data_IF_521610256916
#
_entry.id   IF_521610256916
#
_cell.length_a   1.000
_cell.length_b   1.000
_cell.length_c   1.000
_cell.angle_alpha   90.00
_cell.angle_beta   90.00
_cell.angle_gamma   90.00
#
_symmetry.space_group_name_H-M   'P 1'
#
loop_
_entity.id
_entity.type
_entity.pdbx_description
1 polymer ?
#
# COMPACT_ATOMS: atom_id res chain seq x y z
N UNK A 1 -32.38 6.64 56.92
CA UNK A 1 -33.45 5.39 56.46
C UNK A 1 -33.16 4.55 55.20
N UNK A 2 -32.49 3.68 54.71
CA UNK A 2 -32.53 2.46 55.14
C UNK A 2 -31.63 1.72 55.48
N UNK A 3 -31.28 1.25 56.72
CA UNK A 3 -30.07 -0.12 57.12
C UNK A 3 -30.60 -1.79 56.59
N UNK A 4 -30.26 -2.06 55.78
CA UNK A 4 -30.55 -3.71 55.32
C UNK A 4 -29.67 -4.15 55.96
N UNK A 5 -30.10 -5.59 56.75
CA UNK A 5 -29.85 -6.36 57.37
C UNK A 5 -28.52 -8.03 57.15
N UNK A 6 -28.06 -7.93 58.09
CA UNK A 6 -26.39 -8.39 57.71
C UNK A 6 -27.35 -10.14 58.05
N UNK A 7 -26.70 -10.63 56.92
CA UNK A 7 -27.16 -12.30 56.58
C UNK A 7 -26.23 -13.41 57.39
N UNK A 8 -27.17 -14.01 57.91
CA UNK A 8 -26.03 -14.97 58.75
C UNK A 8 -25.47 -15.64 57.97
N UNK A 9 -23.87 -16.01 58.34
CA UNK A 9 -23.14 -17.12 57.82
C UNK A 9 -23.71 -19.07 58.28
N UNK A 10 -23.72 -19.17 57.11
CA UNK A 10 -24.03 -20.88 57.61
C UNK A 10 -22.58 -21.60 58.01
N UNK A 11 -22.74 -22.68 58.29
CA UNK A 11 -21.95 -23.19 58.89
C UNK A 11 -20.98 -24.43 58.04
N UNK A 12 -19.89 -23.88 57.78
CA UNK A 12 -19.01 -25.12 56.65
C UNK A 12 -19.08 -26.25 56.48
N UNK A 13 -20.40 -27.06 55.91
CA UNK A 13 -20.44 -28.60 55.97
C UNK A 13 -19.05 -29.19 55.95
N UNK A 14 -18.47 -30.23 56.97
CA UNK A 14 -17.29 -31.07 56.61
C UNK A 14 -17.01 -31.63 55.72
N UNK A 15 -16.29 -31.54 54.36
CA UNK A 15 -15.80 -32.00 53.08
C UNK A 15 -15.59 -33.07 53.37
N UNK A 16 -15.79 -34.75 53.28
CA UNK A 16 -15.29 -35.87 53.29
C UNK A 16 -14.47 -35.98 52.70
N UNK A 17 -13.70 -36.79 52.77
CA UNK A 17 -12.55 -36.87 52.02
C UNK A 17 -12.98 -37.95 51.01
N UNK A 18 -11.91 -37.39 49.65
CA UNK A 18 -12.16 -37.81 48.48
C UNK A 18 -12.04 -39.50 48.33
N UNK A 19 -13.23 -40.61 48.29
CA UNK A 19 -12.96 -42.08 48.12
C UNK A 19 -11.61 -42.56 47.11
N UNK A 20 -10.82 -42.92 48.33
CA UNK A 20 -9.39 -43.41 47.26
C UNK A 20 -9.79 -44.23 46.07
N UNK A 21 -8.99 -44.39 44.66
CA UNK A 21 -9.13 -45.21 44.20
C UNK A 21 -9.68 -46.20 43.90
N UNK A 22 -10.49 -47.29 42.99
CA UNK A 22 -11.08 -48.44 43.26
C UNK A 22 -9.87 -49.13 43.26
N UNK A 23 -9.77 -50.57 44.41
CA UNK A 23 -8.87 -51.23 44.71
C UNK A 23 -9.07 -52.53 43.63
N UNK A 24 -9.57 -52.52 42.37
CA UNK A 24 -9.48 -53.59 41.22
C UNK A 24 -8.19 -52.40 40.30
N UNK A 25 -9.06 -51.56 40.30
CA UNK A 25 -7.88 -50.54 39.48
C UNK A 25 -6.44 -50.42 40.04
N UNK A 26 -5.95 -50.13 41.25
CA UNK A 26 -4.53 -50.10 41.86
C UNK A 26 -3.95 -51.70 41.56
N UNK A 27 -4.93 -53.15 42.01
CA UNK A 27 -4.47 -53.99 41.45
C UNK A 27 -4.13 -54.78 40.04
N UNK A 28 -4.91 -53.89 39.29
CA UNK A 28 -4.50 -54.43 37.65
C UNK A 28 -3.15 -53.30 37.21
N UNK A 29 -3.13 -51.97 38.19
CA UNK A 29 -1.66 -51.33 37.83
C UNK A 29 -0.74 -51.94 38.21
N UNK A 30 -0.47 -53.03 39.35
CA UNK A 30 0.24 -53.67 39.99
C UNK A 30 0.76 -54.90 38.90
N UNK A 31 -0.23 -55.27 38.50
CA UNK A 31 -0.19 -56.17 37.52
C UNK A 31 0.56 -56.08 36.36
N UNK A 32 0.23 -55.18 35.85
CA UNK A 32 0.93 -54.06 34.42
C UNK A 32 2.43 -53.95 34.62
N UNK A 33 2.67 -53.27 35.70
CA UNK A 33 3.71 -53.09 36.94
C UNK A 33 4.75 -54.02 36.08
N UNK A 34 4.19 -55.23 36.96
CA UNK A 34 5.32 -56.79 37.27
C UNK A 34 5.27 -57.42 35.78
N UNK A 35 4.38 -57.15 35.05
CA UNK A 35 4.55 -57.76 33.54
C UNK A 35 5.23 -57.05 32.30
N UNK A 36 5.19 -55.41 32.95
CA UNK A 36 6.62 -54.69 32.41
C UNK A 36 8.32 -55.59 32.64
N UNK A 37 8.06 -55.86 33.74
CA UNK A 37 9.35 -56.41 34.66
C UNK A 37 9.90 -57.82 34.06
N UNK A 38 8.84 -58.51 34.02
CA UNK A 38 8.82 -59.91 33.18
C UNK A 38 9.56 -59.64 31.48
N UNK A 39 9.20 -58.80 30.86
CA UNK A 39 9.45 -58.33 29.69
C UNK A 39 10.25 -58.01 29.36
N UNK A 40 10.98 -57.35 30.49
CA UNK A 40 12.03 -56.34 30.24
C UNK A 40 13.60 -57.40 30.72
N UNK A 41 12.80 -58.32 32.03
CA UNK A 41 13.82 -59.64 32.12
C UNK A 41 14.18 -60.09 30.84
N UNK A 42 13.19 -60.64 30.08
CA UNK A 42 13.15 -61.27 28.88
C UNK A 42 14.18 -60.79 27.45
N UNK A 43 14.28 -59.63 27.67
CA UNK A 43 14.99 -58.60 26.55
C UNK A 43 13.58 -57.36 25.74
N UNK A 44 12.50 -58.03 26.03
CA UNK A 44 11.88 -57.54 25.22
C UNK A 44 11.56 -56.01 25.26
N UNK A 45 12.09 -54.99 25.67
CA UNK A 45 12.36 -53.44 25.64
C UNK A 45 10.58 -52.50 25.30
N UNK A 46 10.13 -53.01 23.78
CA UNK A 46 9.10 -52.74 23.36
C UNK A 46 7.87 -53.40 24.28
N UNK A 47 7.36 -54.09 24.76
CA UNK A 47 6.63 -54.88 25.39
C UNK A 47 7.03 -54.20 26.36
N UNK A 48 7.87 -54.73 27.39
CA UNK A 48 8.13 -53.91 28.52
C UNK A 48 7.52 -52.32 29.14
N UNK A 49 7.99 -51.69 27.82
CA UNK A 49 7.37 -50.07 27.80
C UNK A 49 5.99 -49.90 27.94
N UNK A 50 5.43 -50.90 27.41
CA UNK A 50 4.04 -50.54 26.93
C UNK A 50 3.19 -51.56 28.05
N UNK A 51 3.30 -52.10 28.89
CA UNK A 51 3.21 -52.55 30.04
C UNK A 51 3.56 -51.27 30.86
N UNK A 52 5.07 -50.89 31.58
CA UNK A 52 5.28 -49.98 32.26
C UNK A 52 3.93 -48.79 31.87
N UNK A 53 3.81 -48.35 30.65
CA UNK A 53 3.07 -47.18 30.28
C UNK A 53 1.39 -47.01 31.12
N UNK A 54 1.30 -48.78 31.00
CA UNK A 54 -0.15 -49.36 31.34
C UNK A 54 -0.48 -49.18 32.85
N UNK A 55 0.84 -49.26 33.51
CA UNK A 55 0.56 -49.22 35.04
C UNK A 55 -0.01 -47.83 35.54
N UNK A 56 -0.03 -46.94 34.53
CA UNK A 56 -0.64 -45.54 35.22
C UNK A 56 0.67 -44.81 36.41
N UNK A 57 1.91 -44.82 36.49
CA UNK A 57 2.77 -44.81 37.45
C UNK A 57 3.62 -43.87 36.62
N UNK A 58 3.86 -42.33 37.10
CA UNK A 58 4.22 -41.64 36.34
C UNK A 58 6.33 -41.80 36.31
N UNK A 59 6.46 -42.61 36.94
CA UNK A 59 7.90 -42.60 36.69
C UNK A 59 7.98 -43.88 35.50
N UNK A 60 7.46 -45.04 35.85
CA UNK A 60 7.76 -45.95 34.89
C UNK A 60 7.22 -45.80 33.41
N UNK A 61 5.95 -44.75 33.52
CA UNK A 61 5.30 -44.24 32.36
C UNK A 61 6.28 -43.19 31.28
N UNK A 62 7.47 -42.48 31.76
CA UNK A 62 8.44 -41.20 31.52
C UNK A 62 9.57 -42.35 30.76
N UNK A 63 9.85 -43.46 31.98
CA UNK A 63 11.24 -44.27 31.20
C UNK A 63 10.24 -45.18 30.51
N UNK A 64 9.30 -45.79 29.84
CA UNK A 64 8.54 -46.74 28.88
C UNK A 64 8.84 -45.40 27.41
N UNK A 65 8.41 -44.40 27.57
CA UNK A 65 8.21 -43.35 26.25
C UNK A 65 9.94 -42.92 25.67
N UNK A 66 11.10 -42.98 27.03
CA UNK A 66 12.27 -43.15 26.66
C UNK A 66 12.78 -44.02 25.54
N UNK A 67 12.16 -45.57 26.34
CA UNK A 67 12.68 -46.73 26.28
C UNK A 67 11.69 -46.89 24.16
N UNK A 68 10.79 -46.88 24.58
CA UNK A 68 9.94 -46.86 22.96
C UNK A 68 10.97 -45.84 21.98
N UNK A 69 11.00 -44.57 22.06
CA UNK A 69 12.28 -43.56 21.55
C UNK A 69 13.00 -44.12 20.97
N UNK A 70 13.96 -44.74 21.98
CA UNK A 70 15.59 -45.21 22.01
C UNK A 70 15.41 -46.45 20.84
N UNK A 71 14.01 -47.63 21.40
CA UNK A 71 14.05 -48.95 20.62
C UNK A 71 13.61 -48.95 18.68
N UNK A 72 13.02 -47.42 18.83
CA UNK A 72 12.23 -46.83 17.59
C UNK A 72 11.23 -47.23 17.52
N UNK A 73 10.56 -47.80 18.55
CA UNK A 73 8.55 -48.22 18.18
C UNK A 73 8.25 -47.59 18.15
N UNK A 74 7.98 -46.49 17.56
CA UNK A 74 7.07 -45.19 17.32
C UNK A 74 5.62 -45.44 17.14
N UNK A 75 5.17 -46.54 16.71
CA UNK A 75 3.43 -46.53 16.56
C UNK A 75 3.71 -47.03 18.16
N UNK A 76 4.32 -47.73 19.14
CA UNK A 76 4.04 -47.89 20.40
C UNK A 76 3.84 -46.64 21.07
N UNK A 77 5.14 -46.16 21.27
CA UNK A 77 5.58 -44.63 21.33
C UNK A 77 4.02 -43.34 21.48
N UNK A 78 3.34 -43.34 19.97
CA UNK A 78 2.53 -42.61 19.56
C UNK A 78 1.18 -43.43 20.58
N UNK A 79 0.53 -44.02 20.26
CA UNK A 79 -0.40 -45.32 21.18
C UNK A 79 -0.48 -44.93 22.56
N UNK A 80 0.91 -44.77 23.30
CA UNK A 80 1.18 -44.31 24.73
C UNK A 80 1.33 -42.85 25.34
N UNK A 81 1.20 -42.16 23.96
CA UNK A 81 1.23 -40.75 24.27
C UNK A 81 -0.02 -40.34 23.90
N UNK A 82 -0.94 -40.81 23.36
CA UNK A 82 -2.18 -40.72 22.64
C UNK A 82 -3.04 -40.95 24.03
N UNK A 83 -2.83 -42.12 24.91
CA UNK A 83 -4.02 -42.59 25.79
C UNK A 83 -3.65 -41.69 26.93
N UNK A 84 -2.18 -40.80 27.09
CA UNK A 84 -2.32 -40.19 28.44
C UNK A 84 -2.95 -38.91 28.12
N UNK A 85 -3.50 -38.34 26.70
CA UNK A 85 -3.95 -37.07 26.44
C UNK A 85 -2.83 -36.08 26.08
N UNK A 86 -1.47 -36.84 25.54
CA UNK A 86 -0.62 -36.09 25.04
C UNK A 86 -0.46 -35.84 23.62
N UNK A 87 -2.07 -35.85 22.75
CA UNK A 87 -2.23 -35.86 21.57
C UNK A 87 -0.93 -35.00 20.62
N UNK A 88 -0.21 -33.90 21.32
CA UNK A 88 0.87 -33.10 20.02
C UNK A 88 1.77 -33.51 20.16
N UNK A 89 2.78 -34.27 21.33
CA UNK A 89 3.89 -35.20 21.24
C UNK A 89 3.22 -36.33 20.34
N UNK A 90 2.44 -37.28 20.35
CA UNK A 90 1.97 -38.49 19.33
C UNK A 90 1.95 -37.47 18.22
N UNK A 91 1.22 -36.90 17.89
CA UNK A 91 1.39 -36.22 16.36
C UNK A 91 2.64 -36.15 16.36
N UNK A 92 3.91 -35.10 16.37
CA UNK A 92 5.08 -35.06 16.55
C UNK A 92 5.72 -36.42 15.78
N UNK A 93 5.96 -37.54 16.66
CA UNK A 93 6.17 -38.77 16.92
C UNK A 93 5.73 -39.53 15.21
N UNK A 94 4.58 -38.90 14.87
CA UNK A 94 3.94 -39.80 13.31
C UNK A 94 4.17 -38.91 12.18
N UNK A 95 4.64 -37.07 12.86
CA UNK A 95 4.32 -36.59 11.29
C UNK A 95 6.13 -36.69 11.10
N UNK A 96 7.28 -37.22 12.20
CA UNK A 96 8.46 -37.55 11.85
C UNK A 96 8.62 -38.44 10.92
N UNK A 97 7.51 -39.65 10.90
CA UNK A 97 7.98 -41.17 10.25
C UNK A 97 6.80 -40.88 8.95
N UNK A 98 6.23 -40.15 8.60
CA UNK A 98 5.57 -39.47 7.50
C UNK A 98 4.25 -40.23 7.68
N UNK A 99 3.30 -40.45 8.78
CA UNK A 99 2.27 -40.75 8.99
C UNK A 99 1.47 -39.59 9.16
N UNK A 100 1.04 -38.49 7.99
CA UNK A 100 0.71 -37.00 8.27
C UNK A 100 -0.71 -37.53 8.53
N UNK A 101 -1.11 -38.67 8.02
CA UNK A 101 -2.84 -38.42 8.26
C UNK A 101 -3.21 -39.22 9.64
N UNK A 102 -2.79 -39.57 10.38
CA UNK A 102 -2.73 -39.55 12.03
C UNK A 102 -2.24 -39.24 12.98
N UNK A 103 -1.02 -38.46 12.22
CA UNK A 103 -0.66 -36.74 13.00
C UNK A 103 -1.78 -36.00 12.96
N UNK A 104 -2.16 -35.72 11.77
CA UNK A 104 -3.55 -34.80 11.35
C UNK A 104 -4.63 -34.59 12.82
N UNK A 105 -5.32 -35.85 12.78
CA UNK A 105 -6.31 -36.42 13.71
C UNK A 105 -5.48 -36.28 14.92
N UNK A 106 -4.53 -36.81 15.72
CA UNK A 106 -3.62 -36.01 17.13
C UNK A 106 -3.91 -34.63 17.55
N UNK A 107 -3.15 -34.14 16.17
CA UNK A 107 -3.91 -32.84 16.32
C UNK A 107 -4.91 -31.77 16.62
N UNK A 108 -5.68 -32.30 16.31
CA UNK A 108 -7.23 -31.89 16.08
C UNK A 108 -7.78 -32.07 17.17
N UNK A 109 -7.49 -33.11 18.02
CA UNK A 109 -7.92 -34.06 19.22
C UNK A 109 -7.22 -32.73 20.67
N UNK A 110 -6.14 -32.39 20.05
CA UNK A 110 -5.41 -31.56 21.25
C UNK A 110 -5.31 -30.20 20.89
N UNK A 111 -6.46 -30.06 19.59
CA UNK A 111 -6.97 -28.56 19.43
C UNK A 111 -5.46 -27.87 19.13
N UNK A 112 -4.65 -28.14 18.00
CA UNK A 112 -3.27 -27.42 17.98
C UNK A 112 -3.63 -27.35 16.14
N UNK A 113 -4.46 -26.58 15.64
CA UNK A 113 -4.66 -26.56 14.38
C UNK A 113 -3.71 -26.09 13.61
N UNK A 114 -2.88 -25.09 14.52
CA UNK A 114 -1.14 -24.82 13.21
C UNK A 114 -0.74 -25.86 12.88
N UNK A 115 -0.03 -26.96 14.35
CA UNK A 115 0.48 -28.34 13.63
C UNK A 115 -0.11 -29.28 13.26
N UNK A 116 -1.80 -28.99 13.44
CA UNK A 116 -2.38 -30.01 12.17
C UNK A 116 -2.50 -29.92 10.62
N UNK A 117 -2.63 -28.28 10.61
CA UNK A 117 -2.68 -27.72 9.05
C UNK A 117 -1.13 -27.66 8.37
N UNK A 118 -0.08 -27.61 9.41
CA UNK A 118 1.27 -27.98 8.81
C UNK A 118 1.74 -29.30 8.25
N UNK A 119 1.38 -30.56 9.55
CA UNK A 119 1.40 -32.00 9.39
C UNK A 119 0.34 -32.20 7.72
N UNK A 120 -0.97 -32.02 7.15
CA UNK A 120 -1.59 -32.06 6.39
C UNK A 120 -0.92 -31.52 5.18
N UNK A 121 -0.27 -30.34 5.30
CA UNK A 121 0.19 -29.48 4.46
C UNK A 121 2.03 -30.17 3.48
N UNK A 122 2.26 -30.79 4.91
CA UNK A 122 3.92 -31.64 4.51
C UNK A 122 3.20 -33.39 4.15
N UNK A 123 2.30 -33.51 4.03
CA UNK A 123 1.55 -35.02 3.62
C UNK A 123 1.19 -35.03 2.55
N UNK A 124 0.71 -33.57 2.03
CA UNK A 124 0.06 -33.41 0.42
C UNK A 124 -1.42 -33.61 0.53
N UNK A 125 -1.98 -33.71 2.53
CA UNK A 125 -3.34 -34.30 2.18
C UNK A 125 -4.33 -32.78 2.15
N UNK A 126 -4.53 -33.00 0.38
CA UNK A 126 -5.11 -31.27 0.34
C UNK A 126 -6.15 -30.84 1.12
N UNK A 127 -7.36 -32.31 1.64
CA UNK A 127 -8.84 -32.14 1.71
C UNK A 127 -8.77 -31.73 2.94
N UNK A 128 -7.85 -32.13 3.79
CA UNK A 128 -7.88 -32.23 5.21
C UNK A 128 -7.56 -30.71 5.53
N UNK A 129 -6.52 -29.95 4.72
CA UNK A 129 -5.59 -28.43 4.67
C UNK A 129 -6.59 -27.64 4.48
N UNK A 130 -7.45 -27.98 3.21
CA UNK A 130 -8.31 -27.17 2.97
C UNK A 130 -9.72 -26.81 3.75
N UNK A 131 -10.24 -27.67 4.68
CA UNK A 131 -10.88 -27.60 6.27
C UNK A 131 -10.45 -27.31 7.05
N UNK A 132 -9.08 -27.74 7.57
CA UNK A 132 -8.50 -26.76 8.26
C UNK A 132 -8.03 -25.30 8.19
N UNK A 133 -7.69 -25.02 6.57
CA UNK A 133 -7.48 -23.76 6.69
C UNK A 133 -8.65 -22.19 7.02
N UNK A 134 -9.97 -22.57 7.00
CA UNK A 134 -10.74 -21.67 7.78
C UNK A 134 -10.72 -21.89 9.32
N UNK A 135 -10.47 -22.77 10.22
CA UNK A 135 -10.43 -22.57 11.06
C UNK A 135 -9.10 -22.22 12.28
N UNK A 136 -8.10 -22.18 11.41
CA UNK A 136 -6.76 -21.92 11.48
C UNK A 136 -6.60 -20.22 11.63
N UNK A 137 -7.36 -19.67 10.52
CA UNK A 137 -7.33 -18.38 10.08
C UNK A 137 -6.72 -17.80 9.23
N UNK A 138 -6.95 -16.49 9.08
CA UNK A 138 -6.05 -16.39 7.66
C UNK A 138 -5.05 -16.06 7.57
N UNK A 139 -4.56 -15.13 8.66
CA UNK A 139 -3.38 -15.34 8.46
C UNK A 139 -2.44 -15.82 9.28
N UNK A 140 -2.51 -16.67 9.78
CA UNK A 140 -1.51 -18.18 10.16
C UNK A 140 -1.83 -19.01 8.94
N UNK A 141 -2.91 -19.51 8.43
CA UNK A 141 -2.93 -20.49 7.16
C UNK A 141 -2.13 -20.02 5.98
N UNK A 142 -1.73 -18.12 6.13
CA UNK A 142 -1.52 -17.73 5.04
C UNK A 142 0.40 -18.16 5.07
N UNK A 143 0.88 -17.92 6.24
CA UNK A 143 2.18 -18.08 6.43
C UNK A 143 2.55 -19.81 6.57
N UNK A 144 1.98 -20.47 7.16
CA UNK A 144 1.41 -22.34 6.71
C UNK A 144 1.76 -22.58 5.58
N UNK A 145 1.07 -22.05 4.72
CA UNK A 145 0.68 -22.50 3.08
C UNK A 145 1.89 -21.45 2.23
N UNK A 146 2.53 -20.48 2.44
CA UNK A 146 3.52 -19.97 1.42
C UNK A 146 4.86 -21.23 2.36
N UNK A 147 4.72 -21.11 3.16
CA UNK A 147 6.14 -21.84 3.44
C UNK A 147 6.07 -23.53 3.39
N UNK A 148 5.24 -23.87 3.12
CA UNK A 148 4.97 -25.28 1.97
C UNK A 148 4.67 -25.13 0.56
N UNK A 149 4.80 -23.56 0.41
CA UNK A 149 4.50 -23.80 -1.02
C UNK A 149 3.49 -24.61 -1.84
N UNK A 150 2.14 -24.76 -0.99
CA UNK A 150 0.73 -24.91 -1.32
C UNK A 150 0.63 -23.72 -2.20
N UNK A 151 0.46 -23.33 -3.70
CA UNK A 151 0.31 -21.89 -4.00
C UNK A 151 -1.19 -22.06 -4.31
N UNK A 152 -1.56 -23.17 -4.87
CA UNK A 152 -3.14 -23.51 -4.78
C UNK A 152 -3.83 -23.32 -3.99
N UNK A 153 -4.00 -23.59 -3.14
CA UNK A 153 -4.76 -23.33 -1.41
C UNK A 153 -4.69 -21.78 -1.19
N UNK A 154 -2.89 -21.24 -1.29
CA UNK A 154 -3.18 -20.03 -1.10
C UNK A 154 -3.72 -18.92 -1.87
N UNK A 155 -3.86 -19.36 -3.29
CA UNK A 155 -4.67 -18.54 -4.32
C UNK A 155 -6.29 -18.81 -3.99
N UNK A 156 -6.86 -20.12 -3.48
CA UNK A 156 -7.85 -20.14 -3.05
C UNK A 156 -8.52 -19.09 -1.90
N UNK A 157 -7.60 -19.50 -0.74
CA UNK A 157 -7.62 -18.25 0.11
C UNK A 157 -7.83 -17.22 -0.11
N UNK A 158 -6.58 -16.56 -0.97
CA UNK A 158 -6.97 -14.67 -1.20
C UNK A 158 -8.19 -14.50 -2.18
N UNK A 159 -8.57 -15.55 -3.17
CA UNK A 159 -10.04 -15.28 -3.77
C UNK A 159 -10.70 -15.05 -2.45
N UNK A 160 -11.00 -16.16 -1.97
CA UNK A 160 -12.08 -16.54 -0.65
C UNK A 160 -12.38 -14.93 -0.02
N UNK A 161 -10.98 -14.06 0.20
CA UNK A 161 -10.53 -12.72 1.36
C UNK A 161 -11.09 -11.90 -0.22
N UNK A 162 -11.10 -12.03 -1.24
CA UNK A 162 -10.97 -10.88 -2.45
C UNK A 162 -9.59 -9.80 -2.41
N UNK A 163 -8.47 -10.52 -1.99
CA UNK A 163 -7.83 -10.29 -1.67
C UNK A 163 -6.92 -10.25 -3.13
N UNK A 164 -7.61 -10.01 -4.45
CA UNK A 164 -7.29 -10.53 -6.01
C UNK A 164 -5.53 -9.25 -5.94
N UNK A 165 -4.81 -8.49 -5.65
CA UNK A 165 -3.71 -7.98 -5.51
C UNK A 165 -2.70 -9.37 -5.17
N UNK A 166 -2.68 -9.72 -4.27
CA UNK A 166 -2.02 -10.94 -3.86
C UNK A 166 -2.03 -11.95 -4.94
N UNK A 167 -3.36 -12.49 -5.35
CA UNK A 167 -3.66 -13.45 -6.08
C UNK A 167 -2.94 -13.19 -7.55
N UNK A 168 -2.72 -11.61 -8.10
CA UNK A 168 -2.54 -11.69 -8.85
C UNK A 168 -0.87 -11.52 -9.14
N UNK A 169 -0.19 -11.35 -7.95
CA UNK A 169 1.16 -11.36 -7.63
C UNK A 169 2.03 -13.28 -7.43
N UNK A 170 1.20 -13.93 -7.07
CA UNK A 170 0.94 -15.18 -7.35
C UNK A 170 1.31 -15.67 -8.75
N UNK A 171 0.00 -15.27 -9.27
CA UNK A 171 0.14 -15.57 -11.27
C UNK A 171 1.22 -14.88 -11.93
N UNK A 172 1.69 -13.89 -11.04
CA UNK A 172 3.09 -12.71 -12.08
C UNK A 172 4.24 -14.09 -11.32
N UNK A 173 4.33 -14.72 -10.53
CA UNK A 173 5.77 -15.35 -9.78
C UNK A 173 5.38 -16.64 -11.06
N UNK A 174 4.09 -17.25 -11.09
CA UNK A 174 4.48 -18.19 -12.08
C UNK A 174 4.46 -18.18 -13.52
N UNK A 175 4.55 -16.81 -13.98
CA UNK A 175 4.68 -16.57 -15.37
C UNK A 175 3.51 -16.37 -15.64
N UNK A 176 2.52 -16.74 -15.59
CA UNK A 176 0.80 -16.78 -15.93
C UNK A 176 0.28 -15.03 -16.07
N UNK A 177 1.30 -14.29 -16.79
CA UNK A 177 0.78 -13.29 -17.19
C UNK A 177 -0.57 -12.10 -17.36
N UNK A 178 -1.25 -13.44 -18.18
CA UNK A 178 -2.90 -13.12 -18.77
C UNK A 178 -3.79 -13.19 -17.19
N UNK A 179 -3.25 -14.48 -16.75
CA UNK A 179 -4.44 -14.79 -15.28
C UNK A 179 -4.31 -13.13 -14.53
N UNK A 180 -2.80 -12.93 -14.32
CA UNK A 180 -2.27 -11.88 -12.92
C UNK A 180 -2.84 -10.55 -14.15
N UNK A 181 -3.19 -10.47 -15.09
CA UNK A 181 -3.60 -9.22 -15.38
C UNK A 181 -5.35 -9.09 -15.24
N UNK A 182 -6.02 -10.27 -15.21
CA UNK A 182 -7.53 -10.53 -14.85
C UNK A 182 -6.93 -10.28 -13.44
N UNK A 183 -6.70 -10.35 -12.68
CA UNK A 183 -6.90 -10.58 -11.29
C UNK A 183 -6.40 -8.54 -10.92
N UNK A 184 -4.99 -8.62 -11.67
CA UNK A 184 -5.00 -6.75 -11.57
C UNK A 184 -6.19 -5.99 -11.47
N UNK A 185 -7.32 -6.09 -12.82
CA UNK A 185 -8.51 -5.46 -12.87
C UNK A 185 -9.11 -5.78 -11.97
N UNK A 186 -9.44 -7.00 -11.15
CA UNK A 186 -10.83 -6.98 -10.39
C UNK A 186 -10.31 -6.24 -8.94
N UNK A 187 -8.88 -6.19 -8.79
CA UNK A 187 -8.07 -5.27 -7.56
C UNK A 187 -8.07 -3.93 -8.25
N UNK A 188 -8.57 -3.45 -9.13
CA UNK A 188 -8.97 -1.66 -9.77
C UNK A 188 -7.38 -1.25 -10.08
N UNK A 189 -6.01 -2.04 -10.48
CA UNK A 189 -4.71 -1.18 -10.60
C UNK A 189 -4.57 -1.62 -11.71
N UNK A 190 -5.56 -0.72 -12.44
CA UNK A 190 -5.11 -0.76 -13.77
C UNK A 190 -4.02 -0.79 -14.55
N UNK A 191 -3.10 -0.20 -13.62
CA UNK A 191 -1.44 0.57 -14.73
C UNK A 191 -1.01 -1.24 -14.58
N UNK A 192 -1.05 -2.02 -12.90
CA UNK A 192 -0.08 -3.08 -13.13
C UNK A 192 -0.98 -4.14 -14.05
N UNK A 193 -2.15 -4.40 -13.94
CA UNK A 193 -2.57 -5.30 -15.07
C UNK A 193 -2.68 -4.84 -16.69
N UNK A 194 -2.20 -3.64 -16.79
CA UNK A 194 -1.87 -3.05 -18.41
C UNK A 194 -0.20 -3.68 -18.51
N UNK A 195 0.72 -3.60 -17.63
CA UNK A 195 1.64 -4.25 -17.80
C UNK A 195 1.97 -5.74 -17.47
N UNK A 196 1.08 -6.43 -17.14
CA UNK A 196 0.84 -7.75 -16.90
C UNK A 196 0.52 -8.11 -18.06
N UNK A 197 -0.30 -7.70 -18.72
CA UNK A 197 -0.86 -7.64 -20.57
C UNK A 197 0.07 -7.82 -21.43
N UNK A 198 0.77 -6.28 -21.05
CA UNK A 198 2.20 -5.95 -22.30
C UNK A 198 3.12 -7.26 -22.24
N UNK A 199 3.49 -7.71 -20.82
CA UNK A 199 4.26 -8.81 -20.71
C UNK A 199 4.16 -10.25 -21.33
N UNK A 200 2.46 -10.52 -21.03
CA UNK A 200 1.55 -11.43 -22.28
C UNK A 200 1.89 -11.49 -23.66
N UNK A 201 1.70 -10.60 -24.01
CA UNK A 201 2.00 -9.92 -25.29
C UNK A 201 -0.10 -10.19 -25.55
N UNK A 202 -0.45 -10.10 -24.84
CA UNK A 202 -1.86 -9.28 -25.05
C UNK A 202 -2.14 -8.08 -25.70
N UNK A 203 -1.61 -7.07 -26.64
CA UNK A 203 -1.84 -6.18 -26.79
C UNK A 203 -3.63 -5.44 -26.96
N UNK A 204 -4.52 -6.38 -27.33
CA UNK A 204 -6.09 -5.90 -27.56
C UNK A 204 -6.48 -5.95 -25.89
N UNK A 205 -5.88 -6.87 -24.70
CA UNK A 205 -6.33 -6.29 -23.28
C UNK A 205 -5.46 -4.85 -23.06
N UNK A 206 -4.42 -5.16 -23.03
CA UNK A 206 -3.38 -4.32 -22.93
C UNK A 206 -4.04 -2.52 -22.93
N UNK A 207 -4.83 -2.29 -24.22
CA UNK A 207 -5.02 -1.36 -25.11
C UNK A 207 -6.43 -1.03 -24.19
N UNK A 208 -7.17 -1.88 -23.81
CA UNK A 208 -8.45 -2.20 -23.33
C UNK A 208 -8.17 -1.14 -21.95
N UNK A 209 -7.44 -2.36 -21.30
CA UNK A 209 -6.96 -1.46 -19.76
C UNK A 209 -6.66 -0.39 -19.71
N UNK A 210 -5.45 0.16 -20.42
CA UNK A 210 -4.81 1.85 -20.95
C UNK A 210 -5.61 2.45 -20.65
N UNK A 211 -7.06 2.21 -22.38
CA UNK A 211 -7.78 3.66 -22.53
C UNK A 211 -9.00 3.72 -21.04
N UNK A 212 -9.39 2.71 -20.50
CA UNK A 212 -9.71 2.43 -18.63
C UNK A 212 -8.74 3.28 -17.63
N UNK A 213 -7.44 3.28 -17.67
CA UNK A 213 -6.64 3.74 -16.87
C UNK A 213 -6.42 5.37 -16.84
N UNK A 214 -6.63 5.44 -18.69
CA UNK A 214 -6.68 7.31 -19.13
C UNK A 214 -7.79 7.73 -18.74
N UNK A 215 -8.68 6.85 -18.85
CA UNK A 215 -10.18 7.40 -18.51
C UNK A 215 -10.36 7.53 -16.81
N UNK A 216 -10.08 6.92 -16.24
CA UNK A 216 -9.74 7.08 -14.74
C UNK A 216 -8.94 8.14 -13.89
N UNK A 217 -7.83 8.09 -14.74
CA UNK A 217 -6.77 9.41 -14.34
C UNK A 217 -7.55 10.68 -14.86
N UNK A 218 -8.24 10.65 -15.97
CA UNK A 218 -8.82 11.99 -16.34
C UNK A 218 -10.03 12.22 -15.31
N UNK A 219 -10.72 11.61 -14.89
CA UNK A 219 -11.99 11.68 -14.33
C UNK A 219 -11.02 11.96 -12.72
N UNK A 220 -10.52 11.72 -12.33
CA UNK A 220 -9.23 12.42 -11.32
C UNK A 220 -8.48 13.53 -11.28
N UNK A 221 -9.13 14.10 -12.74
CA UNK A 221 -7.95 15.21 -12.98
C UNK A 221 -6.27 15.45 -13.14
N UNK A 222 -5.95 13.89 -13.67
CA UNK A 222 -4.75 13.82 -13.28
C UNK A 222 -4.56 13.78 -14.99
N UNK A 223 -4.26 14.60 -15.89
CA UNK A 223 -4.42 14.29 -17.57
C UNK A 223 -2.83 14.50 -18.27
N UNK A 224 -2.20 15.03 -16.99
CA UNK A 224 -0.45 14.79 -17.22
C UNK A 224 -0.40 13.08 -16.81
N UNK A 225 -0.66 12.70 -16.03
CA UNK A 225 -0.44 11.22 -16.04
C UNK A 225 -1.11 10.50 -16.76
N UNK A 226 -2.21 10.57 -17.49
CA UNK A 226 -3.22 9.97 -18.53
C UNK A 226 -2.35 10.30 -19.92
N UNK A 227 -1.45 11.49 -20.22
CA UNK A 227 -0.52 11.78 -21.10
C UNK A 227 0.23 11.04 -20.71
N UNK A 228 0.65 11.03 -20.13
CA UNK A 228 2.48 10.10 -20.14
C UNK A 228 1.85 8.52 -20.30
N UNK A 229 0.86 7.68 -20.08
CA UNK A 229 0.50 6.25 -20.30
C UNK A 229 0.22 6.53 -21.46
N UNK A 230 -0.23 7.49 -22.39
CA UNK A 230 -0.58 7.16 -23.71
C UNK A 230 0.57 7.78 -24.31
N UNK A 231 1.57 8.59 -24.40
CA UNK A 231 2.83 8.17 -24.66
C UNK A 231 4.14 6.91 -24.88
N UNK A 232 4.05 6.39 -23.29
CA UNK A 232 4.58 5.15 -23.15
C UNK A 232 3.73 4.35 -24.17
N UNK A 233 2.29 4.12 -24.75
CA UNK A 233 2.06 3.47 -25.55
C UNK A 233 2.59 3.97 -27.39
N UNK A 234 3.21 4.63 -27.04
CA UNK A 234 3.79 5.37 -28.41
C UNK A 234 2.10 6.74 -29.31
N UNK A 235 0.72 6.46 -28.40
CA UNK A 235 0.06 7.07 -28.65
C UNK A 235 -0.07 8.91 -28.72
N UNK A 236 1.27 9.03 -29.48
CA UNK A 236 1.65 10.74 -28.97
C UNK A 236 0.68 11.48 -29.20
N UNK A 237 -0.67 11.83 -30.18
CA UNK A 237 -1.39 12.41 -30.61
C UNK A 237 -2.87 12.24 -29.82
N UNK A 238 -3.16 11.51 -29.33
CA UNK A 238 -4.32 11.25 -28.11
C UNK A 238 -3.31 11.87 -26.84
N UNK A 239 -2.27 11.94 -26.83
CA UNK A 239 -1.44 12.44 -25.63
C UNK A 239 -1.49 14.01 -25.82
N UNK A 240 -1.23 14.72 -26.67
CA UNK A 240 -1.73 15.75 -27.38
C UNK A 240 -2.93 16.67 -26.70
N UNK A 241 -4.11 15.55 -27.62
CA UNK A 241 -5.17 16.03 -27.56
C UNK A 241 -5.93 15.96 -25.95
N UNK A 242 -5.57 14.84 -24.86
CA UNK A 242 -5.86 15.38 -23.53
C UNK A 242 -5.04 16.16 -22.95
N UNK A 243 -3.84 16.74 -23.60
CA UNK A 243 -3.08 18.10 -22.85
C UNK A 243 -4.13 19.16 -23.39
N UNK A 244 -4.07 19.31 -24.11
CA UNK A 244 -4.74 20.84 -24.95
C UNK A 244 -6.23 20.68 -24.67
N UNK A 245 -7.25 19.61 -23.99
CA UNK A 245 -8.35 19.83 -23.45
C UNK A 245 -8.20 20.79 -22.25
N UNK A 246 -7.13 20.95 -21.57
CA UNK A 246 -6.69 21.65 -20.25
C UNK A 246 -7.20 23.31 -20.63
N UNK A 247 -6.93 23.54 -22.04
CA UNK A 247 -6.81 25.15 -22.08
C UNK A 247 -5.66 25.91 -21.68
N UNK A 248 -5.41 27.21 -22.26
CA UNK A 248 -4.49 27.90 -21.80
C UNK A 248 -3.09 27.64 -21.55
N UNK A 249 -2.10 28.39 -20.91
CA UNK A 249 -0.96 28.43 -20.51
C UNK A 249 -0.98 26.96 -19.80
N UNK A 250 -1.52 26.42 -19.10
CA UNK A 250 -1.47 24.90 -18.02
C UNK A 250 -0.82 23.75 -19.47
N UNK A 251 -1.52 23.66 -20.31
CA UNK A 251 -1.91 22.15 -21.51
C UNK A 251 -0.30 22.59 -22.03
N UNK A 252 -0.02 23.95 -22.40
CA UNK A 252 1.45 24.03 -22.71
C UNK A 252 2.80 23.98 -22.12
N UNK A 253 2.80 24.13 -20.83
CA UNK A 253 3.77 23.73 -19.73
C UNK A 253 3.57 22.33 -19.70
N UNK A 254 2.62 21.70 -19.46
CA UNK A 254 2.48 19.71 -19.56
C UNK A 254 2.86 19.34 -20.87
N UNK A 255 2.99 20.22 -22.05
CA UNK A 255 3.34 19.45 -23.38
C UNK A 255 4.99 20.02 -23.44
N UNK A 256 5.57 21.12 -23.20
CA UNK A 256 7.30 20.88 -22.71
C UNK A 256 7.63 20.25 -21.37
N UNK A 257 6.72 19.54 -20.14
CA UNK A 257 7.68 19.08 -19.80
C UNK A 257 7.38 17.26 -20.39
N UNK A 258 6.72 17.15 -21.06
CA UNK A 258 6.80 15.76 -21.58
C UNK A 258 7.94 16.09 -22.83
N UNK A 259 8.24 16.84 -23.53
CA UNK A 259 9.25 16.95 -24.20
C UNK A 259 8.59 16.61 -25.76
N UNK A 260 7.27 17.31 -25.64
CA UNK A 260 6.63 17.52 -27.04
C UNK A 260 6.52 18.92 -27.66
N UNK A 261 7.78 19.18 -27.91
CA UNK A 261 7.88 20.93 -27.97
C UNK A 261 7.59 21.38 -29.59
N UNK A 262 7.28 20.66 -30.39
CA UNK A 262 6.43 20.96 -31.34
C UNK A 262 5.20 20.77 -31.77
N UNK A 263 4.95 20.14 -30.96
CA UNK A 263 3.14 20.14 -30.40
C UNK A 263 2.69 21.10 -29.53
N UNK A 264 3.54 21.25 -28.69
CA UNK A 264 3.66 22.64 -27.76
C UNK A 264 3.97 24.47 -28.11
N UNK A 265 4.22 24.30 -29.42
CA UNK A 265 5.05 25.32 -29.98
C UNK A 265 3.55 25.73 -31.18
N UNK A 266 2.99 24.44 -31.79
CA UNK A 266 2.29 24.25 -32.56
C UNK A 266 0.62 24.80 -31.91
N UNK A 267 0.72 24.34 -30.71
CA UNK A 267 -0.74 24.59 -29.91
C UNK A 267 -0.83 26.03 -29.33
N UNK A 268 0.72 26.70 -28.94
CA UNK A 268 0.85 28.00 -28.21
C UNK A 268 0.28 28.67 -29.75
N UNK A 269 0.49 28.36 -30.94
CA UNK A 269 0.81 29.63 -32.27
C UNK A 269 -1.36 29.87 -32.38
N UNK A 270 -1.87 28.05 -32.41
CA UNK A 270 -3.03 28.31 -32.42
C UNK A 270 -3.77 29.03 -31.53
N UNK A 271 -3.57 28.68 -30.42
CA UNK A 271 -4.31 29.57 -29.28
C UNK A 271 -3.68 31.02 -29.54
N UNK A 272 -3.11 31.67 -29.49
CA UNK A 272 -2.57 32.68 -30.27
C UNK A 272 -3.32 33.81 -31.42
N UNK A 273 -3.70 32.89 -32.45
CA UNK A 273 -4.05 33.03 -33.23
C UNK A 273 -5.61 32.90 -33.05
N UNK A 274 -6.04 32.31 -32.33
CA UNK A 274 -7.70 32.72 -32.09
C UNK A 274 -8.02 33.64 -30.97
N UNK A 275 -6.09 34.01 -30.00
CA UNK A 275 -7.28 35.21 -29.18
C UNK A 275 -6.86 36.66 -30.52
N UNK A 276 -5.99 36.70 -31.07
CA UNK A 276 -5.90 37.69 -31.89
C UNK A 276 -6.92 37.51 -33.00
N UNK A 277 -7.75 36.88 -33.60
CA UNK A 277 -9.13 36.74 -33.80
C UNK A 277 -10.15 37.09 -33.25
N UNK A 278 -10.20 36.89 -31.97
CA UNK A 278 -11.02 37.22 -30.87
C UNK A 278 -11.12 38.26 -30.18
N UNK A 279 -10.04 39.24 -30.88
CA UNK A 279 -9.52 40.51 -29.86
C UNK A 279 -9.55 40.32 -28.55
N UNK A 280 -9.13 39.00 -27.82
CA UNK A 280 -8.34 39.39 -26.88
C UNK A 280 -6.67 39.56 -26.29
N UNK A 281 -6.62 40.63 -26.66
CA UNK A 281 -5.51 41.54 -26.38
C UNK A 281 -4.52 40.59 -24.88
N UNK A 282 -5.38 40.65 -24.20
CA UNK A 282 -4.75 39.92 -22.78
C UNK A 282 -4.22 38.48 -23.08
N UNK A 283 -5.33 37.73 -23.72
CA UNK A 283 -4.83 36.49 -23.99
C UNK A 283 -3.19 36.27 -25.19
N UNK A 284 -3.43 37.35 -26.10
CA UNK A 284 -2.83 37.41 -27.15
C UNK A 284 -1.17 37.48 -26.40
N UNK A 285 -1.13 38.64 -25.48
CA UNK A 285 0.26 38.84 -24.81
C UNK A 285 0.64 37.86 -23.92
N UNK A 286 -0.17 37.21 -23.28
CA UNK A 286 0.08 35.87 -22.24
C UNK A 286 1.01 34.83 -23.09
N UNK A 287 0.29 34.88 -24.34
CA UNK A 287 0.85 34.06 -25.57
C UNK A 287 2.30 33.90 -25.87
N UNK A 288 1.91 35.48 -26.43
CA UNK A 288 3.50 36.30 -26.93
C UNK A 288 4.50 36.14 -25.86
N UNK A 289 4.49 36.30 -24.66
CA UNK A 289 5.17 36.39 -23.73
C UNK A 289 5.70 34.67 -23.58
N UNK A 290 4.96 33.75 -23.50
CA UNK A 290 5.11 32.25 -23.17
C UNK A 290 5.72 31.94 -24.60
N UNK A 291 5.81 32.36 -25.52
CA UNK A 291 6.61 31.90 -26.97
C UNK A 291 7.90 32.69 -26.83
N UNK A 292 8.25 33.31 -26.68
CA UNK A 292 9.31 34.38 -25.97
C UNK A 292 9.89 35.48 -27.10
N UNK A 293 8.06 35.84 -27.42
CA UNK A 293 8.30 36.94 -28.76
C UNK A 293 8.05 38.45 -28.20
N UNK A 294 8.91 38.80 -27.07
CA UNK A 294 9.13 39.65 -26.25
C UNK A 294 8.43 41.00 -26.85
N UNK A 295 8.60 41.23 -27.60
CA UNK A 295 8.74 42.71 -28.48
C UNK A 295 7.15 43.04 -28.66
N UNK A 296 6.46 41.86 -29.51
CA UNK A 296 4.98 41.52 -29.77
C UNK A 296 4.16 41.75 -28.06
N UNK A 297 4.64 40.81 -27.34
CA UNK A 297 4.17 40.51 -25.89
C UNK A 297 3.61 42.04 -25.24
N UNK A 298 4.90 42.96 -25.58
CA UNK A 298 4.76 44.23 -24.69
C UNK A 298 3.81 45.17 -25.67
N UNK A 299 3.52 45.60 -26.79
CA UNK A 299 3.15 45.53 -27.27
C UNK A 299 1.29 45.18 -27.19
N UNK A 300 1.22 43.56 -26.88
CA UNK A 300 0.00 43.39 -27.01
C UNK A 300 -0.74 43.99 -25.31
N UNK A 301 0.34 44.23 -24.34
CA UNK A 301 -0.12 44.27 -23.06
C UNK A 301 -0.67 45.61 -23.03
N UNK A 302 0.42 46.60 -23.88
CA UNK A 302 -0.02 48.01 -23.88
C UNK A 302 -1.85 48.08 -24.40
N UNK A 303 -2.42 47.32 -25.73
CA UNK A 303 -3.92 47.60 -26.07
C UNK A 303 -4.67 46.89 -25.07
N UNK A 304 -4.49 45.84 -23.86
CA UNK A 304 -4.71 45.17 -22.75
C UNK A 304 -4.63 46.12 -21.74
N UNK A 305 -4.06 47.27 -21.35
CA UNK A 305 -4.46 48.22 -20.59
C UNK A 305 -3.35 47.63 -19.13
N UNK A 306 -2.70 47.04 -19.37
CA UNK A 306 -1.74 46.48 -18.39
C UNK A 306 -0.30 46.88 -18.65
N UNK A 307 -0.07 48.55 -18.54
CA UNK A 307 1.50 49.39 -18.44
C UNK A 307 1.95 49.02 -18.39
N UNK A 308 2.12 47.71 -16.79
CA UNK A 308 2.87 47.81 -15.99
C UNK A 308 3.55 46.89 -16.46
N UNK A 309 3.40 46.04 -17.24
CA UNK A 309 4.00 44.61 -17.59
C UNK A 309 4.05 44.76 -18.50
N UNK A 310 3.93 45.83 -19.57
CA UNK A 310 4.65 45.98 -20.89
C UNK A 310 5.98 47.49 -20.54
N UNK A 311 6.04 47.65 -19.08
CA UNK A 311 7.01 48.64 -18.95
C UNK A 311 8.14 47.45 -18.75
N UNK A 312 7.84 46.27 -17.97
CA UNK A 312 9.07 45.38 -18.09
C UNK A 312 9.63 44.88 -18.87
N UNK A 313 8.80 44.93 -20.14
CA UNK A 313 9.19 43.97 -21.23
C UNK A 313 10.06 44.96 -22.12
N UNK A 314 9.79 46.00 -22.17
CA UNK A 314 10.14 47.26 -22.89
C UNK A 314 11.36 47.30 -22.44
N UNK A 315 12.08 47.50 -20.91
CA UNK A 315 13.07 47.80 -20.40
C UNK A 315 14.09 46.79 -20.67
N UNK A 316 13.50 45.18 -20.46
CA UNK A 316 14.44 43.93 -21.18
C UNK A 316 14.43 44.04 -22.14
N UNK A 317 13.36 44.32 -23.21
CA UNK A 317 14.11 44.96 -24.98
C UNK A 317 15.12 46.06 -24.92
N UNK A 318 15.53 46.92 -24.15
CA UNK A 318 16.07 48.03 -24.39
C UNK A 318 15.50 49.11 -24.95
N UNK A 319 14.10 49.23 -24.72
CA UNK A 319 13.51 50.02 -25.75
C UNK A 319 13.35 51.21 -24.69
N UNK A 320 14.30 52.12 -24.18
CA UNK A 320 14.33 53.15 -22.94
C UNK A 320 12.86 54.16 -23.33
N UNK A 321 13.42 54.64 -24.71
CA UNK A 321 12.22 55.79 -24.84
C UNK A 321 10.38 55.25 -24.59
N UNK A 322 10.19 53.91 -25.08
CA UNK A 322 8.73 53.55 -24.78
C UNK A 322 8.69 53.24 -23.45
N UNK A 323 9.52 52.47 -22.92
CA UNK A 323 9.09 52.53 -21.60
C UNK A 323 9.05 53.53 -20.95
N UNK A 324 10.33 54.52 -20.93
CA UNK A 324 9.83 55.59 -20.12
C UNK A 324 8.55 56.74 -20.36
N UNK A 325 7.97 56.76 -21.45
CA UNK A 325 7.10 57.32 -21.77
C UNK A 325 5.66 56.30 -21.49
N UNK A 326 6.18 54.82 -20.75
CA UNK A 326 4.63 54.45 -20.36
C UNK A 326 5.21 54.14 -18.76
N UNK A 327 6.35 54.50 -18.08
CA UNK A 327 6.67 54.84 -16.67
C UNK A 327 5.95 56.23 -16.36
N UNK A 328 5.90 57.31 -16.99
CA UNK A 328 5.44 58.31 -17.05
C UNK A 328 4.10 58.31 -17.27
N UNK A 329 3.23 57.46 -18.15
CA UNK A 329 1.68 57.23 -17.58
C UNK A 329 1.28 56.82 -16.94
N UNK A 330 1.83 56.22 -16.05
CA UNK A 330 2.12 55.33 -14.92
C UNK A 330 2.02 55.97 -13.58
N UNK A 331 2.53 57.18 -13.56
CA UNK A 331 2.90 58.27 -12.44
C UNK A 331 4.02 57.67 -12.45
N UNK A 332 5.05 56.98 -12.51
CA UNK A 332 5.90 56.26 -11.66
C UNK A 332 6.98 57.36 -12.59
N UNK A 333 7.16 58.70 -12.32
CA UNK A 333 7.75 59.75 -12.60
C UNK A 333 9.73 59.45 -12.50
N UNK A 334 10.09 59.30 -11.21
CA UNK A 334 11.47 59.20 -11.18
C UNK A 334 11.57 57.98 -12.21
N UNK A 335 10.96 56.74 -12.02
CA UNK A 335 11.35 55.38 -13.07
C UNK A 335 11.45 56.54 -14.61
N UNK A 336 10.35 56.55 -15.08
CA UNK A 336 10.62 57.82 -16.04
C UNK A 336 11.30 58.47 -16.59
N UNK A 337 11.75 59.69 -15.51
CA UNK A 337 13.25 60.05 -16.14
C UNK A 337 14.73 59.06 -15.63
N UNK A 338 14.66 58.15 -15.26
CA UNK A 338 15.30 57.55 -15.45
C UNK A 338 15.72 57.04 -16.53
N UNK A 339 14.35 56.06 -17.51
CA UNK A 339 14.76 55.69 -18.35
C UNK A 339 15.28 56.29 -19.55
N UNK A 340 14.29 57.85 -19.16
CA UNK A 340 14.60 58.54 -20.23
C UNK A 340 16.08 58.96 -20.23
N UNK A 341 17.01 59.58 -19.09
CA UNK A 341 18.35 59.61 -19.40
C UNK A 341 19.03 58.30 -19.82
N UNK A 342 18.28 56.93 -19.14
CA UNK A 342 19.17 56.06 -20.41
C UNK A 342 19.40 56.02 -22.03
N UNK A 343 17.70 56.34 -22.24
CA UNK A 343 17.33 56.63 -23.44
C UNK A 343 18.01 57.65 -23.79
N UNK A 344 18.77 58.43 -23.26
CA UNK A 344 20.11 59.55 -24.05
C UNK A 344 18.35 61.04 -23.93
N UNK A 345 17.41 61.17 -23.72
CA UNK A 345 16.46 61.74 -24.01
C UNK A 345 17.05 62.87 -22.81
N UNK A 346 18.20 63.82 -22.71
CA UNK A 346 18.19 64.64 -21.92
C UNK A 346 16.52 65.47 -21.44
N UNK A 347 15.74 65.85 -23.17
CA UNK A 347 15.08 66.92 -22.66
C UNK A 347 13.72 66.41 -21.85
N UNK A 348 13.62 65.28 -22.61
CA UNK A 348 12.19 64.69 -21.92
C UNK A 348 12.51 64.32 -20.35
N UNK A 349 13.78 63.49 -20.02
CA UNK A 349 14.05 63.41 -18.57
C UNK A 349 13.88 64.59 -17.51
N UNK A 350 14.73 66.02 -17.89
CA UNK A 350 14.14 67.03 -17.12
C UNK A 350 12.94 67.96 -17.38
N UNK A 351 12.24 67.57 -18.21
CA UNK A 351 10.64 67.97 -18.68
C UNK A 351 9.73 67.00 -17.93
N UNK A 352 10.51 66.03 -16.93
CA UNK A 352 9.33 64.72 -16.50
C UNK A 352 10.26 65.14 -14.82
N UNK A 353 11.28 65.73 -14.92
CA UNK A 353 11.93 66.20 -13.86
C UNK A 353 11.20 67.25 -12.89
N UNK A 354 10.95 68.05 -13.68
CA UNK A 354 9.88 69.03 -13.21
C UNK A 354 8.43 69.43 -13.36
N UNK A 355 7.93 68.02 -13.41
CA UNK A 355 6.70 67.64 -12.84
C UNK A 355 6.03 67.61 -11.35
N UNK A 356 5.11 67.95 -11.21
CA UNK A 356 5.27 67.68 -9.36
C UNK A 356 5.01 66.11 -8.97
N UNK A 357 5.92 65.95 -8.31
CA UNK A 357 5.86 64.68 -7.74
C UNK A 357 4.38 64.40 -6.76
N UNK A 358 3.45 63.36 -7.26
CA UNK A 358 2.45 62.78 -5.97
C UNK A 358 3.58 62.30 -4.94
N UNK A 359 3.66 63.02 -3.97
CA UNK A 359 4.07 62.08 -3.02
C UNK A 359 3.12 61.33 -2.12
N UNK A 360 2.51 59.91 -2.66
CA UNK A 360 2.23 59.06 -1.95
C UNK A 360 3.24 58.97 -0.76
N UNK A 361 2.07 59.79 0.53
CA UNK A 361 2.52 59.43 1.80
C UNK A 361 2.53 57.88 2.25
N UNK A 362 4.10 58.39 2.58
CA UNK A 362 4.46 56.47 2.78
C UNK A 362 3.21 55.69 3.62
N UNK A 363 2.74 54.51 3.19
CA UNK A 363 1.84 53.54 4.23
C UNK A 363 2.26 53.87 5.65
N UNK A 364 1.57 54.75 6.73
CA UNK A 364 2.03 54.35 7.87
C UNK A 364 2.44 53.11 8.24
N UNK A 365 3.74 53.15 8.83
CA UNK A 365 3.89 51.76 9.33
C UNK A 365 3.08 50.82 9.70
N UNK A 366 2.73 49.52 9.80
CA UNK A 366 1.24 48.87 10.14
C UNK A 366 1.85 48.52 11.84
N UNK A 367 0.85 48.70 12.62
CA UNK A 367 1.82 48.56 13.94
C UNK A 367 2.07 47.18 14.50
N UNK A 368 2.71 46.92 14.99
CA UNK A 368 3.34 45.94 15.57
C UNK A 368 2.59 44.53 15.39
N UNK A 369 3.11 43.46 14.69
CA UNK A 369 1.86 42.03 15.32
C UNK A 369 1.76 42.18 16.64
N UNK A 370 0.61 42.26 17.30
CA UNK A 370 0.45 41.53 19.08
C UNK A 370 0.57 39.79 18.62
N UNK A 371 1.25 39.46 19.53
CA UNK A 371 1.72 38.31 19.68
C UNK A 371 0.79 37.07 20.06
N UNK A 372 0.44 36.24 19.15
CA UNK A 372 -0.43 35.63 19.07
C UNK A 372 0.00 34.54 20.07
N UNK A 373 -0.86 34.37 21.30
CA UNK A 373 -0.99 33.87 22.22
C UNK A 373 -0.24 32.04 21.94
N UNK A 374 0.56 31.28 22.50
CA UNK A 374 0.84 29.97 22.98
C UNK A 374 0.09 29.24 23.21
N UNK A 375 -0.52 28.36 21.96
CA UNK A 375 -1.54 27.19 22.20
C UNK A 375 -0.49 25.90 22.55
N UNK A 376 -1.06 25.69 23.94
CA UNK A 376 -1.01 24.49 24.65
C UNK A 376 -0.46 22.82 23.61
N UNK A 377 0.90 23.04 23.89
CA UNK A 377 1.10 21.48 23.28
C UNK A 377 0.15 20.43 24.41
N UNK A 378 -0.81 19.18 23.88
CA UNK A 378 -1.37 18.14 24.30
C UNK A 378 0.02 17.43 24.16
N UNK A 379 0.15 16.61 25.45
CA UNK A 379 1.37 15.52 25.65
C UNK A 379 0.10 14.09 25.77
N UNK A 380 1.12 12.94 25.28
CA UNK A 380 0.51 11.66 25.26
C UNK A 380 -0.33 10.77 23.83
#
# INVERSE_FOLDING_TARGET
>A
ADSAPAADAAPAADAAAPAGPDPRIQAWRDVMYLVGGIWRAVGDESKAAVAYASSGRPAAEKEAVETLHRTGDWQNEAKVLEQKGHGRDAGRVLERKGQFADAVRLYEEAKDLRSALRAALTGKLTDEAKRLIPLVGPKEAQFHLEKAQAWELLMELHVGQGNFDAVAKLYERARQFDQAGLAWERANKLGAARKAYERAKDMASAERVRTKEVQALIAKGDRLGAAQVLLSAGQRAAAVETLTHLGGPKGFKFLQQLKLDAEALAYAKGELAKSTAGGDHFGRAKWLELLGETAQAAEAWVLASRKEKALVLFEQLGDWPRAAALAEELKSLDKAQELFHRAGDKANAERVAALPRTVIAKPAEAPPAEAAPAADTPAS
#
